data_IF_663197376335
#
_entry.id   IF_663197376335
#
_cell.length_a   1.000
_cell.length_b   1.000
_cell.length_c   1.000
_cell.angle_alpha   90.00
_cell.angle_beta   90.00
_cell.angle_gamma   90.00
#
_symmetry.space_group_name_H-M   'P 1'
#
loop_
_entity.id
_entity.type
_entity.pdbx_description
1 polymer ?
#
# COMPACT_ATOMS: atom_id res chain seq x y z
N UNK A 1 -51.50 20.48 13.24
CA UNK A 1 -50.70 19.58 14.19
C UNK A 1 -51.30 19.14 15.15
N UNK A 2 -51.43 17.50 15.10
CA UNK A 2 -51.12 17.10 16.55
C UNK A 2 -51.40 15.50 16.37
N UNK A 3 -50.34 15.12 16.59
CA UNK A 3 -49.57 13.65 16.34
C UNK A 3 -50.18 12.68 17.54
N UNK A 4 -51.08 12.04 17.56
CA UNK A 4 -51.78 11.44 18.89
C UNK A 4 -51.46 10.40 17.87
N UNK A 5 -50.76 8.98 18.25
CA UNK A 5 -50.85 7.65 18.27
C UNK A 5 -50.23 6.57 16.91
N UNK A 6 -49.57 6.16 17.28
CA UNK A 6 -48.84 4.75 17.46
C UNK A 6 -47.75 3.94 17.89
N UNK A 7 -47.68 4.44 19.60
CA UNK A 7 -46.47 3.94 20.54
C UNK A 7 -46.74 2.29 20.21
N UNK A 8 -48.14 1.80 20.35
CA UNK A 8 -48.31 0.35 20.39
C UNK A 8 -47.87 -0.35 19.31
N UNK A 9 -47.50 0.22 17.85
CA UNK A 9 -46.93 -0.64 16.88
C UNK A 9 -44.91 -0.31 17.14
N UNK A 10 -44.82 0.49 18.10
CA UNK A 10 -43.30 0.70 18.01
C UNK A 10 -42.86 -0.46 19.55
N UNK A 11 -43.61 -0.85 19.97
CA UNK A 11 -43.90 -1.78 21.24
C UNK A 11 -43.99 -3.38 20.68
N UNK A 12 -44.63 -3.47 19.80
CA UNK A 12 -44.78 -5.08 19.02
C UNK A 12 -43.66 -5.21 17.93
N UNK A 13 -43.05 -4.57 17.57
CA UNK A 13 -41.77 -4.56 16.78
C UNK A 13 -40.85 -5.07 17.56
N UNK A 14 -40.59 -4.27 18.67
CA UNK A 14 -39.33 -4.88 19.75
C UNK A 14 -39.22 -6.28 20.47
N UNK A 15 -40.41 -6.46 20.12
CA UNK A 15 -40.58 -7.90 20.74
C UNK A 15 -39.92 -8.83 19.94
N UNK A 16 -40.17 -8.95 18.69
CA UNK A 16 -40.24 -9.70 18.42
C UNK A 16 -38.71 -10.14 17.59
N UNK A 17 -37.54 -9.03 17.58
CA UNK A 17 -35.87 -9.18 17.16
C UNK A 17 -35.31 -9.41 18.65
N UNK A 18 -35.64 -10.10 19.77
CA UNK A 18 -35.28 -10.58 21.10
C UNK A 18 -35.61 -11.59 21.28
N UNK A 19 -35.79 -13.31 20.53
CA UNK A 19 -35.83 -13.95 20.68
C UNK A 19 -35.29 -15.44 19.83
N UNK A 20 -33.68 -14.25 18.97
CA UNK A 20 -32.84 -15.76 18.48
C UNK A 20 -31.57 -15.67 18.95
N UNK A 21 -31.63 -15.26 20.17
CA UNK A 21 -30.38 -15.40 21.09
C UNK A 21 -30.49 -16.24 22.22
N UNK A 22 -30.07 -17.30 21.92
CA UNK A 22 -29.11 -18.25 23.12
C UNK A 22 -29.46 -19.65 22.32
N UNK A 23 -28.35 -20.22 22.11
CA UNK A 23 -27.92 -21.63 22.29
C UNK A 23 -28.34 -22.74 21.47
N UNK A 24 -27.43 -23.64 20.68
CA UNK A 24 -27.20 -24.57 20.92
C UNK A 24 -25.47 -24.76 20.38
N UNK A 25 -24.40 -24.42 21.03
CA UNK A 25 -23.22 -25.62 20.44
C UNK A 25 -23.29 -26.76 20.76
N UNK A 26 -23.60 -27.71 19.55
CA UNK A 26 -24.02 -28.72 20.07
C UNK A 26 -22.52 -29.76 18.82
N UNK A 27 -21.96 -30.39 19.29
CA UNK A 27 -20.60 -31.43 18.43
C UNK A 27 -21.71 -32.48 18.10
N UNK A 28 -21.51 -32.05 16.34
CA UNK A 28 -22.02 -33.79 16.17
C UNK A 28 -22.06 -33.69 14.68
N UNK A 29 -21.20 -35.48 14.26
CA UNK A 29 -20.54 -35.59 13.01
C UNK A 29 -22.02 -35.51 11.85
N UNK A 30 -20.72 -35.59 10.72
CA UNK A 30 -20.90 -36.03 9.06
C UNK A 30 -21.76 -35.71 8.35
N UNK A 31 -21.10 -35.09 7.15
CA UNK A 31 -21.63 -34.95 5.70
C UNK A 31 -22.20 -33.87 5.09
N UNK A 32 -21.49 -33.23 4.37
CA UNK A 32 -22.44 -32.43 3.12
C UNK A 32 -22.94 -31.63 3.31
N UNK A 33 -23.03 -30.33 2.70
CA UNK A 33 -23.35 -29.37 1.65
C UNK A 33 -22.92 -28.07 1.52
N UNK A 34 -22.42 -27.59 0.54
CA UNK A 34 -22.05 -26.45 -0.21
C UNK A 34 -22.49 -25.19 0.93
N UNK A 35 -21.26 -24.59 1.86
CA UNK A 35 -21.40 -23.52 2.73
C UNK A 35 -20.69 -22.37 1.71
N UNK A 36 -20.89 -21.18 1.33
CA UNK A 36 -20.77 -19.88 1.09
C UNK A 36 -19.43 -19.74 1.69
N UNK A 37 -17.94 -19.54 1.05
CA UNK A 37 -16.90 -19.41 1.21
C UNK A 37 -16.79 -17.25 1.00
N UNK A 38 -17.50 -16.96 2.38
CA UNK A 38 -17.60 -15.46 2.92
C UNK A 38 -15.68 -15.41 3.31
N UNK A 39 -14.95 -15.41 2.24
CA UNK A 39 -13.42 -14.67 2.38
C UNK A 39 -13.06 -13.84 2.89
N UNK A 40 -12.58 -14.19 4.32
CA UNK A 40 -12.28 -14.05 5.46
C UNK A 40 -10.91 -14.59 5.32
N UNK A 41 -9.95 -13.74 4.79
CA UNK A 41 -8.69 -13.61 4.54
C UNK A 41 -7.70 -14.65 6.10
N UNK A 42 -7.81 -16.00 5.86
CA UNK A 42 -7.39 -16.84 6.78
C UNK A 42 -5.69 -17.02 6.26
N UNK A 43 -4.98 -15.91 7.22
CA UNK A 43 -3.43 -16.13 6.56
C UNK A 43 -2.76 -16.41 6.02
N UNK A 44 -2.93 -16.06 4.71
CA UNK A 44 -2.24 -15.94 3.01
C UNK A 44 -1.14 -14.97 3.11
N UNK A 45 -0.52 -15.51 2.02
CA UNK A 45 0.76 -14.50 1.63
C UNK A 45 0.42 -13.23 0.73
N UNK A 46 0.37 -12.11 0.90
CA UNK A 46 0.13 -11.19 -0.45
C UNK A 46 0.99 -10.88 -1.06
N UNK A 47 1.08 -10.80 -2.50
CA UNK A 47 2.06 -10.50 -3.53
C UNK A 47 1.87 -9.19 -3.73
N UNK A 48 3.36 -8.69 -3.47
CA UNK A 48 3.67 -7.05 -3.73
C UNK A 48 4.75 -7.34 -5.19
N UNK A 49 4.66 -6.09 -5.57
CA UNK A 49 5.72 -5.50 -6.71
C UNK A 49 5.85 -4.37 -6.36
N UNK A 50 7.54 -4.35 -6.04
CA UNK A 50 8.18 -2.71 -5.71
C UNK A 50 9.01 -2.87 -7.19
N UNK A 51 8.84 -1.46 -7.61
CA UNK A 51 9.95 -1.01 -8.57
C UNK A 51 10.60 -0.01 -7.76
N UNK A 52 12.15 0.26 -7.91
CA UNK A 52 12.73 1.14 -7.63
C UNK A 52 12.88 1.93 -8.58
N UNK A 53 13.70 3.36 -7.96
CA UNK A 53 13.78 4.66 -8.68
C UNK A 53 15.00 4.42 -9.68
N UNK A 54 16.47 3.36 -9.64
CA UNK A 54 17.15 3.36 -10.71
C UNK A 54 17.60 2.15 -10.36
N UNK A 55 18.96 2.21 -11.00
CA UNK A 55 19.31 0.42 -10.86
C UNK A 55 20.30 0.41 -9.02
N UNK A 56 20.26 -0.85 -8.72
CA UNK A 56 20.38 -1.35 -7.61
C UNK A 56 21.51 -0.61 -7.13
N UNK A 57 21.20 0.10 -5.46
CA UNK A 57 22.99 0.76 -5.05
C UNK A 57 22.54 1.00 -3.34
N UNK A 58 23.44 1.77 -2.98
CA UNK A 58 23.70 1.78 -1.53
C UNK A 58 21.78 2.45 -0.27
N UNK A 59 21.30 2.99 -1.23
CA UNK A 59 19.99 3.49 -1.06
C UNK A 59 18.71 2.68 -0.56
N UNK A 60 19.14 1.43 -1.31
CA UNK A 60 18.00 -0.06 -1.71
C UNK A 60 18.71 -1.11 -1.02
N UNK A 61 20.10 -0.83 -0.01
CA UNK A 61 20.47 -1.95 0.61
C UNK A 61 19.52 -2.88 1.87
N UNK A 62 18.63 -1.38 2.36
CA UNK A 62 17.99 -2.30 3.86
C UNK A 62 16.50 -3.10 3.01
N UNK A 63 15.94 -2.69 2.02
CA UNK A 63 15.23 -3.66 0.79
C UNK A 63 15.97 -4.82 0.69
N UNK A 64 16.97 -5.12 0.45
CA UNK A 64 17.72 -6.07 -0.43
C UNK A 64 18.14 -7.20 1.09
N UNK A 65 18.43 -6.23 1.95
CA UNK A 65 18.68 -7.20 3.34
C UNK A 65 17.56 -7.93 4.23
N UNK A 66 16.29 -7.20 4.06
CA UNK A 66 15.26 -7.24 4.65
C UNK A 66 14.48 -8.62 4.00
N UNK A 67 14.78 -8.85 2.26
CA UNK A 67 14.51 -9.98 1.76
C UNK A 67 15.55 -11.02 2.00
N UNK A 68 16.94 -10.69 1.81
CA UNK A 68 17.85 -11.85 2.21
C UNK A 68 17.54 -12.18 3.70
N UNK A 69 16.99 -11.62 4.79
CA UNK A 69 16.64 -12.23 5.87
C UNK A 69 15.72 -12.54 6.23
N UNK A 70 14.56 -12.64 5.43
CA UNK A 70 13.03 -13.27 5.06
C UNK A 70 12.49 -12.54 5.71
N UNK A 71 12.16 -11.16 5.68
CA UNK A 71 11.38 -10.05 6.95
C UNK A 71 10.45 -9.95 6.19
N UNK A 72 10.13 -9.75 4.78
CA UNK A 72 9.00 -10.11 3.75
C UNK A 72 8.09 -11.31 4.28
N UNK A 73 8.84 -12.25 3.94
CA UNK A 73 7.96 -13.84 4.05
C UNK A 73 6.96 -13.85 5.39
N UNK A 74 8.62 -13.65 6.72
CA UNK A 74 7.68 -14.07 8.00
C UNK A 74 6.59 -13.13 7.99
N UNK A 75 6.14 -11.52 7.05
CA UNK A 75 5.05 -10.98 7.46
C UNK A 75 4.23 -11.40 6.39
N UNK A 76 4.29 -12.35 5.95
CA UNK A 76 2.85 -12.81 4.91
C UNK A 76 3.23 -11.98 3.76
N UNK A 77 4.20 -11.14 3.14
CA UNK A 77 4.70 -10.72 2.20
C UNK A 77 5.54 -11.44 1.31
N UNK A 78 4.64 -11.97 -0.01
CA UNK A 78 5.76 -12.26 -1.70
C UNK A 78 6.05 -10.90 -2.43
N UNK A 79 7.16 -10.20 -1.94
CA UNK A 79 7.78 -9.51 -2.64
C UNK A 79 8.59 -9.33 -4.12
N UNK A 80 8.24 -8.84 -5.22
CA UNK A 80 9.07 -8.99 -6.39
C UNK A 80 9.34 -7.85 -6.83
N UNK A 81 10.56 -7.24 -6.67
CA UNK A 81 11.74 -5.48 -7.00
C UNK A 81 11.84 -6.04 -8.61
N UNK A 82 11.23 -4.83 -9.10
CA UNK A 82 11.91 -4.32 -10.56
C UNK A 82 12.46 -3.45 -10.39
N UNK A 83 13.60 -2.83 -11.27
CA UNK A 83 14.56 -2.46 -11.71
C UNK A 83 14.75 -1.82 -12.90
N UNK A 84 13.99 -0.63 -12.50
CA UNK A 84 13.96 0.44 -13.45
C UNK A 84 14.87 1.16 -14.13
N UNK A 85 14.79 1.83 -15.59
CA UNK A 85 15.83 2.85 -15.52
C UNK A 85 16.46 4.30 -15.43
N UNK A 86 14.64 4.71 -14.78
CA UNK A 86 14.65 6.27 -14.26
C UNK A 86 13.89 6.13 -13.51
N UNK A 87 13.24 6.95 -12.16
CA UNK A 87 12.15 7.50 -11.96
C UNK A 87 11.06 7.56 -12.62
N UNK A 88 10.87 8.37 -13.76
CA UNK A 88 9.71 8.26 -14.56
C UNK A 88 9.11 7.01 -15.24
N UNK A 89 9.88 6.46 -15.43
CA UNK A 89 9.75 4.55 -16.00
C UNK A 89 8.85 4.06 -14.23
N UNK A 90 9.51 4.39 -13.72
CA UNK A 90 8.82 4.07 -12.04
C UNK A 90 7.39 4.40 -12.09
N UNK A 91 7.64 5.65 -12.26
CA UNK A 91 6.42 6.26 -12.22
C UNK A 91 4.98 5.59 -13.17
N UNK A 92 5.07 6.08 -14.35
CA UNK A 92 5.18 5.01 -15.66
C UNK A 92 4.42 3.56 -15.02
N UNK A 93 5.29 2.56 -14.52
CA UNK A 93 4.68 1.56 -14.31
C UNK A 93 3.89 1.31 -13.59
N UNK A 94 3.95 2.03 -12.24
CA UNK A 94 2.34 2.58 -11.08
C UNK A 94 1.32 3.00 -11.72
N UNK A 95 1.46 4.02 -12.75
CA UNK A 95 0.26 4.79 -13.29
C UNK A 95 -0.26 3.42 -13.90
N UNK A 96 0.40 2.53 -14.82
CA UNK A 96 -0.03 1.32 -15.92
C UNK A 96 -0.47 0.00 -15.23
N UNK A 97 -0.60 -0.03 -13.67
CA UNK A 97 -1.20 -0.66 -12.55
C UNK A 97 -0.11 -2.06 -12.64
N UNK A 98 1.08 -2.24 -13.35
CA UNK A 98 1.94 -3.39 -13.11
C UNK A 98 2.74 -3.21 -12.06
N UNK A 99 2.91 -1.94 -10.76
CA UNK A 99 3.38 -2.45 -9.63
C UNK A 99 2.65 -1.94 -8.84
N UNK A 100 2.93 -2.15 -7.53
CA UNK A 100 2.23 -1.83 -6.41
C UNK A 100 2.54 -0.86 -5.39
N UNK A 101 3.93 -0.30 -5.72
CA UNK A 101 4.94 0.65 -4.99
C UNK A 101 6.07 0.39 -5.77
N UNK A 102 6.20 2.33 -5.65
CA UNK A 102 7.46 2.92 -6.35
C UNK A 102 8.28 3.79 -5.42
N UNK A 103 9.34 3.26 -6.01
CA UNK A 103 10.74 4.54 -4.95
C UNK A 103 10.47 5.42 -6.12
N UNK A 104 10.60 7.36 -5.94
CA UNK A 104 10.55 8.44 -6.99
C UNK A 104 11.32 8.86 -6.14
N UNK A 105 12.08 10.20 -7.37
CA UNK A 105 12.86 10.90 -6.24
C UNK A 105 11.75 12.47 -6.21
N UNK A 106 11.96 12.75 -4.88
CA UNK A 106 10.56 13.65 -4.14
C UNK A 106 9.92 15.04 -5.32
N UNK A 107 10.84 15.48 -5.88
CA UNK A 107 10.83 16.59 -7.13
C UNK A 107 9.90 15.84 -8.18
N UNK A 108 10.06 14.82 -8.56
CA UNK A 108 9.66 14.55 -10.04
C UNK A 108 7.88 13.91 -9.14
N UNK A 109 7.91 13.29 -8.03
CA UNK A 109 6.73 13.02 -7.45
C UNK A 109 5.80 14.24 -6.84
N UNK A 110 6.40 15.74 -6.83
CA UNK A 110 5.76 16.65 -6.26
C UNK A 110 5.27 17.28 -7.51
N UNK A 111 5.72 16.83 -8.31
CA UNK A 111 5.65 17.27 -10.27
C UNK A 111 4.21 16.58 -10.67
N UNK A 112 4.32 14.99 -10.19
CA UNK A 112 3.27 14.81 -10.47
C UNK A 112 1.99 14.99 -9.97
N UNK A 113 2.10 15.17 -8.56
CA UNK A 113 0.86 15.69 -7.42
C UNK A 113 0.24 17.06 -8.13
N UNK A 114 1.49 17.85 -8.72
CA UNK A 114 1.18 19.17 -9.27
C UNK A 114 0.03 19.09 -10.61
N UNK A 115 0.57 18.39 -11.24
CA UNK A 115 -0.07 17.97 -12.73
C UNK A 115 -1.46 17.49 -12.42
N UNK A 116 -1.82 16.87 -11.52
CA UNK A 116 -3.25 16.35 -10.86
C UNK A 116 -3.32 15.21 -11.62
N UNK A 117 -2.20 14.01 -11.35
CA UNK A 117 -1.77 12.94 -11.31
C UNK A 117 -2.16 12.12 -10.02
N UNK A 118 -2.63 11.25 -10.20
CA UNK A 118 -3.20 10.23 -8.71
C UNK A 118 -1.49 9.52 -8.29
N UNK A 119 -1.15 10.60 -7.59
CA UNK A 119 0.63 9.97 -7.03
C UNK A 119 0.34 10.50 -5.50
N UNK A 120 0.81 9.48 -4.72
CA UNK A 120 1.06 9.35 -2.96
C UNK A 120 2.29 9.19 -2.78
N UNK A 121 3.04 9.72 -1.77
CA UNK A 121 3.95 9.59 -1.22
C UNK A 121 3.74 8.96 0.33
N UNK A 122 4.16 7.86 0.63
CA UNK A 122 4.17 7.33 2.10
C UNK A 122 4.59 6.95 2.98
N UNK A 123 6.30 7.18 2.44
CA UNK A 123 7.41 7.26 2.86
C UNK A 123 8.79 7.98 2.36
N UNK A 124 9.41 8.47 3.37
CA UNK A 124 10.85 9.03 2.67
C UNK A 124 11.84 8.35 3.28
N UNK A 125 12.42 7.66 2.28
CA UNK A 125 13.86 6.79 2.47
C UNK A 125 14.93 7.63 2.79
N UNK A 126 14.59 8.57 1.82
CA UNK A 126 15.60 9.94 1.99
C UNK A 126 14.80 11.24 2.49
N UNK A 127 15.65 11.77 3.45
CA UNK A 127 14.41 12.91 4.13
C UNK A 127 15.08 14.18 3.34
N UNK A 128 16.30 13.99 3.22
CA UNK A 128 17.56 15.11 2.67
C UNK A 128 17.71 14.79 1.12
N UNK A 129 17.45 15.56 0.10
CA UNK A 129 17.97 15.62 -1.40
C UNK A 129 19.34 15.61 -1.44
N UNK A 130 20.58 14.45 -1.82
CA UNK A 130 21.36 14.53 -2.45
C UNK A 130 21.90 15.73 -3.16
N UNK A 131 20.87 15.85 -4.30
CA UNK A 131 21.58 16.29 -5.61
C UNK A 131 22.38 17.37 -5.29
N UNK A 132 23.15 17.37 -5.70
CA UNK A 132 24.13 18.41 -6.73
C UNK A 132 24.66 19.33 -7.75
N UNK A 133 25.68 20.34 -7.76
CA UNK A 133 26.26 20.49 -9.62
C UNK A 133 27.22 19.96 -9.28
N UNK A 134 27.91 19.25 -9.78
CA UNK A 134 29.59 18.50 -9.63
C UNK A 134 30.34 18.82 -11.21
N UNK A 135 30.94 19.92 -11.13
CA UNK A 135 31.80 19.87 -12.21
C UNK A 135 33.71 19.35 -11.75
N UNK A 136 34.03 19.15 -12.79
CA UNK A 136 35.46 18.91 -12.97
C UNK A 136 36.46 19.83 -11.97
N UNK A 137 37.53 19.11 -11.56
CA UNK A 137 38.67 20.30 -10.92
C UNK A 137 39.16 20.89 -11.70
N UNK A 138 39.33 20.58 -12.96
CA UNK A 138 40.41 21.27 -14.13
C UNK A 138 39.39 22.51 -14.79
N UNK A 139 37.77 22.54 -14.50
CA UNK A 139 37.39 23.49 -14.89
C UNK A 139 37.42 24.73 -14.05
N UNK A 140 37.71 24.94 -12.52
CA UNK A 140 38.16 25.97 -11.78
C UNK A 140 36.43 26.44 -11.31
N UNK A 141 35.61 26.01 -11.01
CA UNK A 141 33.80 26.79 -11.31
C UNK A 141 34.32 26.23 -9.17
N UNK A 142 34.04 27.35 -9.41
CA UNK A 142 33.74 27.55 -7.56
C UNK A 142 32.60 28.03 -7.17
N UNK A 143 31.80 29.46 -8.53
CA UNK A 143 30.80 30.00 -7.89
C UNK A 143 29.65 29.53 -9.19
N UNK A 144 28.03 29.61 -8.69
CA UNK A 144 27.36 29.06 -9.56
C UNK A 144 27.16 29.93 -10.96
N UNK A 145 27.61 31.26 -10.70
CA UNK A 145 27.75 32.52 -12.06
C UNK A 145 28.56 31.73 -12.79
N UNK A 146 29.29 30.53 -12.86
CA UNK A 146 30.32 30.65 -13.89
C UNK A 146 29.52 29.11 -14.72
N UNK A 147 28.50 28.48 -13.85
CA UNK A 147 27.72 27.47 -14.69
C UNK A 147 27.06 28.11 -15.65
#
# INVERSE_FOLDING_TARGET
MKFTTSWKKIMLLLAATMALAVGVAACGSSDDDSGDSGSGSAGGTQDATLVLDFIPGAVHAGIYEAMQKGYYEDNGINLKIIEPTSTADTLKLIDAGKADFGIADGIDLATQISDGNEAKGIMALQQRQKSGLITLEKDNITDPKQL
#
